data_IF_806962339929
#
_entry.id   IF_806962339929
#
_cell.length_a   1.000
_cell.length_b   1.000
_cell.length_c   1.000
_cell.angle_alpha   90.00
_cell.angle_beta   90.00
_cell.angle_gamma   90.00
#
_symmetry.space_group_name_H-M   'P 1'
#
loop_
_entity.id
_entity.type
_entity.pdbx_description
1 polymer ?
#
# COMPACT_ATOMS: atom_id res chain seq x y z
N UNK A 1 30.17 -0.52 -2.72
CA UNK A 1 29.20 -0.11 -1.85
C UNK A 1 28.64 -0.33 -1.57
N UNK A 2 27.98 -0.16 0.34
CA UNK A 2 27.66 -0.97 1.13
C UNK A 2 26.16 -1.05 0.76
N UNK A 3 25.38 -2.07 0.83
CA UNK A 3 23.99 -1.69 0.47
C UNK A 3 22.70 -1.92 2.03
N UNK A 4 22.19 -1.35 2.18
CA UNK A 4 21.29 -1.34 3.26
C UNK A 4 19.45 -1.81 2.92
N UNK A 5 19.01 -2.49 3.54
CA UNK A 5 17.57 -2.82 3.43
C UNK A 5 17.27 -2.31 4.63
N UNK A 6 16.26 -1.33 4.71
CA UNK A 6 15.33 -0.63 5.48
C UNK A 6 13.73 -0.81 5.79
N UNK A 7 12.94 -1.33 6.96
CA UNK A 7 11.91 -1.35 6.64
C UNK A 7 11.76 -0.14 7.47
N UNK A 8 10.46 0.88 6.73
CA UNK A 8 10.30 2.37 7.30
C UNK A 8 8.27 2.24 7.56
N UNK A 9 7.60 2.79 8.26
CA UNK A 9 6.31 3.02 8.35
C UNK A 9 6.35 4.82 8.03
N UNK A 10 5.13 4.89 7.67
CA UNK A 10 4.30 6.57 7.72
C UNK A 10 3.38 6.65 7.47
N UNK A 11 3.06 7.87 7.93
CA UNK A 11 1.43 8.70 7.79
C UNK A 11 1.44 9.33 6.69
N UNK A 12 0.85 8.52 5.60
CA UNK A 12 0.98 9.22 3.95
C UNK A 12 0.00 10.56 3.81
N UNK A 13 -1.19 11.18 4.68
CA UNK A 13 -2.18 11.96 5.09
C UNK A 13 -1.68 13.06 4.46
N UNK A 14 -0.01 13.77 4.60
CA UNK A 14 0.80 15.20 3.83
C UNK A 14 1.25 14.51 2.88
N UNK A 15 1.75 13.43 2.34
CA UNK A 15 2.37 13.07 1.36
C UNK A 15 1.33 13.02 -0.19
N UNK A 16 1.89 13.30 -1.08
CA UNK A 16 1.50 12.83 -2.78
C UNK A 16 1.88 11.57 -3.12
N UNK A 17 2.22 10.46 -2.10
CA UNK A 17 2.59 9.73 -2.24
C UNK A 17 4.04 9.18 -2.07
N UNK A 18 4.88 7.87 -2.27
CA UNK A 18 5.97 7.74 -2.00
C UNK A 18 6.62 8.07 -3.12
N UNK A 19 6.28 7.96 -4.32
CA UNK A 19 7.53 8.56 -5.64
C UNK A 19 7.83 9.88 -5.45
N UNK A 20 9.14 10.23 -5.45
CA UNK A 20 9.76 11.85 -5.60
C UNK A 20 9.07 12.59 -6.70
N UNK A 21 8.47 13.75 -6.99
CA UNK A 21 7.73 14.40 -8.11
C UNK A 21 8.34 15.82 -7.64
N UNK A 22 8.17 16.14 -8.70
CA UNK A 22 8.27 17.83 -9.16
C UNK A 22 7.39 18.69 -8.37
N UNK A 23 7.89 19.34 -7.78
CA UNK A 23 6.61 20.50 -6.69
C UNK A 23 5.35 19.59 -5.99
N UNK A 24 5.58 18.25 -5.13
CA UNK A 24 5.04 17.67 -4.21
C UNK A 24 6.26 17.12 -3.01
N UNK A 25 5.53 17.07 -1.95
CA UNK A 25 6.20 16.49 -0.88
C UNK A 25 5.89 15.00 -1.45
N UNK A 26 7.17 14.21 -0.73
CA UNK A 26 7.04 13.04 -1.63
C UNK A 26 7.84 11.75 -0.05
N UNK A 27 7.35 10.84 0.51
CA UNK A 27 8.11 9.80 1.31
C UNK A 27 9.89 9.80 0.53
N UNK A 28 9.75 9.27 -0.17
CA UNK A 28 11.53 9.14 -0.80
C UNK A 28 12.00 10.29 -0.89
N UNK A 29 11.61 11.50 -1.09
CA UNK A 29 12.40 12.80 -1.26
C UNK A 29 12.79 13.12 0.19
N UNK A 30 11.93 12.79 1.08
CA UNK A 30 12.38 13.47 2.87
C UNK A 30 13.50 12.48 3.16
N UNK A 31 13.02 11.05 2.83
CA UNK A 31 14.29 9.93 3.42
C UNK A 31 15.52 10.46 2.37
N UNK A 32 15.30 10.93 1.11
CA UNK A 32 17.02 11.37 0.38
C UNK A 32 17.31 12.43 0.84
N UNK A 33 16.54 13.60 1.33
CA UNK A 33 16.89 14.87 1.95
C UNK A 33 17.38 14.26 3.75
N UNK A 34 17.28 13.28 4.17
CA UNK A 34 17.79 12.96 5.70
C UNK A 34 18.89 11.93 5.26
N UNK A 35 19.07 11.21 4.40
CA UNK A 35 20.30 10.72 3.88
C UNK A 35 21.62 11.58 3.40
N UNK A 36 21.00 12.46 2.40
CA UNK A 36 22.23 13.50 2.09
C UNK A 36 22.56 14.20 3.65
N UNK A 37 22.09 14.36 4.38
CA UNK A 37 22.55 15.63 5.66
C UNK A 37 23.32 14.45 6.26
N UNK A 38 22.91 12.94 6.71
CA UNK A 38 23.62 11.69 7.01
C UNK A 38 25.11 11.69 6.16
N UNK A 39 25.10 11.62 4.88
CA UNK A 39 25.74 11.04 4.54
C UNK A 39 27.36 12.58 3.68
N UNK A 40 27.00 13.13 4.88
CA UNK A 40 27.96 14.49 4.59
C UNK A 40 27.37 15.15 3.22
N UNK A 41 26.27 15.40 2.81
CA UNK A 41 26.23 16.31 1.47
C UNK A 41 26.03 15.73 0.12
N UNK A 42 26.72 14.15 0.59
CA UNK A 42 26.69 13.31 -0.84
C UNK A 42 25.29 12.38 -1.22
N UNK A 43 24.62 12.69 -2.31
CA UNK A 43 23.49 12.59 -2.76
C UNK A 43 23.21 10.55 -2.14
N UNK A 44 22.07 10.29 -1.87
CA UNK A 44 21.47 8.71 -1.81
C UNK A 44 20.79 8.65 -2.50
N UNK A 45 20.56 7.79 -3.23
CA UNK A 45 19.27 7.29 -3.76
C UNK A 45 18.55 6.37 -2.94
N UNK A 46 17.09 6.09 -2.90
CA UNK A 46 16.08 5.68 -1.89
C UNK A 46 15.50 4.70 -3.75
N UNK A 47 15.38 2.97 -2.99
CA UNK A 47 14.74 2.36 -4.15
C UNK A 47 13.81 1.72 -3.32
N UNK A 48 12.26 2.15 -3.51
CA UNK A 48 11.25 0.98 -2.37
C UNK A 48 10.78 0.01 -2.98
N UNK A 49 10.46 -0.86 -2.80
CA UNK A 49 10.01 -2.26 -3.04
C UNK A 49 8.43 -1.87 -3.89
N UNK A 50 7.74 -0.80 -3.97
CA UNK A 50 6.45 -0.64 -4.40
C UNK A 50 6.19 0.97 -4.35
N UNK A 51 5.38 1.72 -4.50
CA UNK A 51 4.83 2.98 -4.78
C UNK A 51 3.38 2.61 -3.83
N UNK A 52 3.29 3.73 -2.66
CA UNK A 52 1.73 4.18 -2.29
C UNK A 52 1.60 5.46 -3.24
N UNK A 53 -0.06 5.13 -3.35
CA UNK A 53 -0.78 6.54 -4.31
C UNK A 53 -0.64 7.52 -2.32
N UNK A 54 -0.90 8.79 -3.62
CA UNK A 54 -1.49 10.28 -2.36
C UNK A 54 -1.96 9.54 -1.21
N UNK A 55 -2.02 9.73 0.30
CA UNK A 55 -2.56 9.85 1.43
C UNK A 55 -2.52 8.38 1.50
N UNK A 56 -1.61 7.46 1.03
CA UNK A 56 -1.84 6.01 1.73
C UNK A 56 -0.76 5.49 3.08
N UNK A 57 -1.03 4.91 3.64
CA UNK A 57 -0.13 4.82 5.11
C UNK A 57 0.73 3.65 4.57
N UNK A 58 1.75 2.89 5.15
CA UNK A 58 2.18 1.75 5.27
C UNK A 58 2.95 1.65 6.53
N UNK A 59 2.86 0.87 7.37
CA UNK A 59 3.02 -0.54 8.78
C UNK A 59 4.52 -0.36 8.38
N UNK A 60 4.65 -1.37 6.97
CA UNK A 60 6.27 -2.30 6.45
C UNK A 60 6.18 -2.01 5.03
N UNK A 61 6.73 -0.48 4.42
CA UNK A 61 7.23 -0.41 3.62
C UNK A 61 8.58 -0.87 3.75
N UNK A 62 9.24 -1.48 2.02
CA UNK A 62 10.62 -1.84 2.57
C UNK A 62 11.28 -0.89 1.23
N UNK A 63 12.56 -0.53 1.78
CA UNK A 63 13.46 0.46 0.48
C UNK A 63 14.97 -0.32 0.22
N UNK A 64 15.49 0.11 -0.34
CA UNK A 64 16.77 -0.11 0.05
C UNK A 64 17.76 1.16 -0.76
N UNK A 65 18.67 1.36 0.06
CA UNK A 65 20.17 2.52 -0.49
C UNK A 65 21.35 2.42 -0.59
N UNK A 66 22.06 2.54 -1.38
CA UNK A 66 23.50 2.47 -0.83
C UNK A 66 24.45 3.34 -0.36
N UNK A 67 25.50 2.78 0.49
CA UNK A 67 26.60 4.00 1.27
C UNK A 67 27.88 3.72 0.85
N UNK A 68 28.87 4.52 0.88
CA UNK A 68 30.23 4.83 0.14
C UNK A 68 30.56 3.90 1.22
N UNK A 69 30.33 3.68 2.47
CA UNK A 69 30.93 3.07 3.95
C UNK A 69 30.31 2.71 4.52
N UNK A 70 30.57 1.68 5.23
CA UNK A 70 29.42 0.58 6.15
C UNK A 70 29.47 1.60 7.42
N UNK A 71 28.55 1.00 8.08
CA UNK A 71 27.86 1.87 9.47
C UNK A 71 27.33 0.78 9.78
N UNK A 72 27.60 1.10 11.16
CA UNK A 72 26.06 -0.06 12.08
C UNK A 72 24.39 0.55 11.62
N UNK A 73 23.89 -0.92 11.21
CA UNK A 73 22.71 -0.68 11.40
C UNK A 73 21.67 -0.06 12.06
N UNK A 74 22.06 0.02 13.66
CA UNK A 74 21.34 0.39 14.38
C UNK A 74 21.63 1.73 14.58
N UNK A 75 22.71 2.27 14.85
CA UNK A 75 23.57 3.94 14.42
C UNK A 75 22.49 4.29 13.31
N UNK A 76 22.87 3.69 12.43
CA UNK A 76 22.29 4.11 10.96
C UNK A 76 20.52 4.73 11.18
N UNK A 77 19.96 3.49 11.82
CA UNK A 77 18.65 3.40 11.74
C UNK A 77 18.35 4.83 13.12
N UNK A 78 18.81 4.84 14.58
CA UNK A 78 18.61 5.69 15.26
C UNK A 78 18.80 7.06 14.11
N UNK A 79 19.95 7.46 13.90
CA UNK A 79 20.06 8.68 12.94
C UNK A 79 19.05 8.88 11.83
N UNK A 80 18.83 7.89 11.21
CA UNK A 80 17.63 8.25 10.02
C UNK A 80 16.53 8.59 10.48
N UNK A 81 15.56 7.59 11.85
CA UNK A 81 14.74 7.88 12.48
C UNK A 81 14.51 9.04 13.17
N UNK A 82 15.39 9.81 13.96
CA UNK A 82 15.52 11.08 14.34
C UNK A 82 15.94 12.02 13.44
N UNK A 83 15.67 12.05 12.33
CA UNK A 83 15.95 12.93 11.54
C UNK A 83 14.95 13.12 10.13
N UNK A 84 14.37 12.01 10.12
CA UNK A 84 13.63 12.13 9.82
C UNK A 84 12.05 13.07 10.45
N UNK A 85 11.14 13.61 9.45
CA UNK A 85 10.05 14.06 9.83
C UNK A 85 9.14 13.41 10.48
N UNK A 86 8.44 13.89 11.40
CA UNK A 86 7.31 12.97 12.26
C UNK A 86 6.33 12.02 11.98
N UNK A 87 6.13 12.15 10.71
CA UNK A 87 5.20 11.21 9.58
C UNK A 87 6.00 9.73 9.00
N UNK A 88 7.28 10.11 9.38
CA UNK A 88 7.71 8.29 8.87
C UNK A 88 8.93 8.48 9.79
N UNK A 89 8.60 7.36 9.99
CA UNK A 89 9.37 5.96 11.24
C UNK A 89 10.48 5.01 10.56
N UNK A 90 11.26 5.05 11.19
CA UNK A 90 12.66 3.91 10.34
C UNK A 90 12.49 2.69 11.37
N UNK A 91 11.52 1.85 11.07
CA UNK A 91 11.55 0.61 12.33
C UNK A 91 12.71 -0.50 11.89
N UNK A 92 13.72 -0.68 10.94
CA UNK A 92 14.78 -2.02 11.25
C UNK A 92 15.56 -1.05 9.86
N UNK A 93 16.76 -1.42 9.86
CA UNK A 93 17.78 -1.51 9.01
C UNK A 93 18.98 -2.63 9.15
N UNK A 94 19.00 -3.18 8.11
CA UNK A 94 20.13 -4.42 7.97
C UNK A 94 20.91 -4.21 6.54
N UNK A 95 22.20 -4.34 6.86
CA UNK A 95 23.05 -4.79 5.60
C UNK A 95 22.52 -6.23 4.57
N UNK A 96 22.71 -5.73 3.70
CA UNK A 96 22.11 -6.91 2.67
C UNK A 96 23.20 -6.98 1.24
N UNK A 97 23.17 -8.26 0.45
CA UNK A 97 24.08 -8.21 -0.75
C UNK A 97 23.62 -6.98 -1.88
N UNK A 98 24.69 -6.63 -2.44
CA UNK A 98 24.89 -5.72 -3.51
C UNK A 98 23.89 -6.52 -4.47
N UNK A 99 23.49 -7.53 -4.89
CA UNK A 99 22.35 -7.73 -5.89
C UNK A 99 21.25 -7.79 -5.08
N UNK A 100 21.12 -7.30 -3.62
CA UNK A 100 19.32 -7.45 -3.33
C UNK A 100 18.96 -6.30 -3.66
N UNK A 101 17.53 -6.02 -4.46
CA UNK A 101 16.78 -4.76 -4.91
C UNK A 101 15.70 -5.18 -4.25
N UNK A 102 15.27 -4.00 -3.75
CA UNK A 102 13.95 -3.89 -3.23
C UNK A 102 12.30 -4.35 -3.86
N UNK A 103 12.45 -3.53 -4.68
CA UNK A 103 11.33 -3.93 -5.85
C UNK A 103 11.58 -5.72 -6.83
N UNK A 104 12.37 -5.94 -6.91
CA UNK A 104 12.55 -6.40 -7.85
C UNK A 104 13.08 -8.35 -7.28
N UNK A 105 13.64 -8.63 -6.12
CA UNK A 105 13.53 -9.35 -5.46
C UNK A 105 12.34 -10.22 -5.18
N UNK A 106 11.62 -11.35 -5.19
CA UNK A 106 10.20 -11.92 -5.03
C UNK A 106 10.17 -11.96 -3.55
N UNK A 107 8.62 -11.63 -3.85
CA UNK A 107 8.55 -11.00 -2.76
C UNK A 107 6.93 -11.28 -2.48
N UNK A 108 6.19 -11.23 -1.91
CA UNK A 108 4.76 -11.17 -1.46
C UNK A 108 4.78 -9.67 -0.60
N UNK A 109 3.17 -8.54 -0.96
CA UNK A 109 2.68 -7.63 -0.11
C UNK A 109 1.21 -7.94 0.35
N UNK A 110 1.49 -7.65 1.88
CA UNK A 110 -0.09 -7.37 2.14
C UNK A 110 -0.32 -5.94 2.33
N UNK A 111 -2.17 -5.97 2.22
CA UNK A 111 -2.43 -4.22 2.03
C UNK A 111 -3.17 -4.84 3.33
N UNK A 112 -3.93 -3.76 3.49
CA UNK A 112 -5.13 -3.51 4.61
C UNK A 112 -5.70 -1.73 4.11
N UNK A 113 -7.02 -1.80 3.86
CA UNK A 113 -7.97 -1.16 4.12
C UNK A 113 -9.41 -0.72 5.06
N UNK A 114 -9.42 -0.22 5.86
CA UNK A 114 -10.10 0.33 7.06
C UNK A 114 -11.26 0.97 6.26
N UNK A 115 -12.55 0.96 6.48
CA UNK A 115 -13.58 1.50 6.44
C UNK A 115 -14.78 1.49 7.49
N UNK A 116 -14.52 3.13 8.12
CA UNK A 116 -15.73 3.56 9.23
C UNK A 116 -16.86 3.76 8.45
N UNK A 117 -17.91 2.20 8.43
CA UNK A 117 -19.52 2.64 8.26
C UNK A 117 -20.43 3.14 9.48
N UNK A 118 -19.16 3.42 10.64
CA UNK A 118 -20.34 4.08 11.65
C UNK A 118 -21.32 5.68 11.29
N UNK A 119 -22.24 5.73 11.95
CA UNK A 119 -22.90 6.80 12.17
C UNK A 119 -23.63 7.57 13.68
N UNK A 120 -23.03 8.69 14.26
CA UNK A 120 -22.09 9.56 13.23
C UNK A 120 -20.84 9.02 13.03
N UNK A 121 -20.37 9.51 11.75
CA UNK A 121 -18.81 9.35 11.36
C UNK A 121 -17.90 10.07 12.53
N UNK A 122 -17.16 9.06 12.66
CA UNK A 122 -15.53 9.39 13.75
C UNK A 122 -14.29 10.54 13.01
N UNK A 123 -14.73 11.68 13.46
CA UNK A 123 -13.89 12.59 12.45
C UNK A 123 -12.46 12.38 12.83
N UNK A 124 -11.78 11.92 13.89
CA UNK A 124 -10.24 11.60 14.32
C UNK A 124 -10.02 10.49 13.23
N UNK A 125 -10.90 9.37 13.02
CA UNK A 125 -10.26 9.16 11.64
C UNK A 125 -10.34 9.26 10.55
N UNK A 126 -10.55 10.76 10.04
CA UNK A 126 -10.70 10.88 8.91
C UNK A 126 -9.55 10.97 7.79
N UNK A 127 -8.75 10.49 8.15
CA UNK A 127 -7.32 10.63 7.85
C UNK A 127 -7.14 9.04 7.90
N UNK A 128 -7.60 7.92 8.58
CA UNK A 128 -7.06 7.01 8.94
C UNK A 128 -7.70 5.98 8.80
N UNK A 129 -9.21 6.39 7.96
CA UNK A 129 -10.56 5.63 7.50
C UNK A 129 -11.32 6.08 6.55
N UNK A 130 -11.79 5.20 5.69
CA UNK A 130 -12.58 5.59 4.52
C UNK A 130 -13.60 5.35 5.13
N UNK A 131 -14.37 6.98 5.41
CA UNK A 131 -15.83 6.66 5.81
C UNK A 131 -16.81 6.43 4.69
N UNK A 132 -17.72 5.29 4.76
CA UNK A 132 -18.76 5.24 4.26
C UNK A 132 -20.44 4.86 4.47
N UNK A 133 -21.07 5.84 4.28
CA UNK A 133 -22.27 6.42 4.83
C UNK A 133 -23.50 5.27 4.45
N UNK A 134 -23.21 4.43 3.85
CA UNK A 134 -24.57 3.50 3.73
C UNK A 134 -24.23 2.05 4.88
N UNK A 135 -24.90 1.16 4.40
CA UNK A 135 -25.36 0.15 5.38
C UNK A 135 -24.30 -0.86 4.46
N UNK A 136 -23.21 -1.75 5.32
CA UNK A 136 -22.83 -2.43 4.69
C UNK A 136 -23.70 -4.46 4.84
N UNK A 137 -23.48 -5.10 4.35
CA UNK A 137 -23.24 -6.63 4.74
C UNK A 137 -22.57 -7.47 4.76
N UNK A 138 -21.90 -8.08 5.68
CA UNK A 138 -20.57 -8.76 5.21
C UNK A 138 -20.31 -9.86 4.44
N UNK A 139 -21.73 -10.66 4.34
CA UNK A 139 -21.30 -11.72 4.24
C UNK A 139 -21.08 -11.73 2.74
N UNK A 140 -22.30 -11.10 1.64
CA UNK A 140 -21.80 -10.64 0.21
C UNK A 140 -20.18 -10.13 -0.03
N UNK A 141 -19.88 -9.68 0.45
CA UNK A 141 -18.31 -9.21 0.67
C UNK A 141 -17.41 -10.34 0.86
N UNK A 142 -17.17 -10.72 2.11
CA UNK A 142 -16.68 -11.90 1.52
C UNK A 142 -17.13 -12.97 1.11
N UNK A 143 -18.03 -13.33 0.28
CA UNK A 143 -18.15 -14.32 -0.77
C UNK A 143 -17.86 -13.86 -2.37
N UNK A 144 -17.50 -12.81 -2.13
CA UNK A 144 -17.55 -12.11 -3.72
C UNK A 144 -15.78 -11.85 -3.73
N UNK A 145 -15.55 -11.54 -2.30
CA UNK A 145 -13.46 -11.47 -2.15
C UNK A 145 -13.50 -12.69 -2.83
N UNK A 146 -13.80 -13.91 -2.00
CA UNK A 146 -13.08 -15.14 -2.75
C UNK A 146 -12.68 -15.71 -4.16
N UNK A 147 -13.50 -14.64 -5.21
CA UNK A 147 -13.13 -14.90 -6.58
C UNK A 147 -12.04 -13.80 -7.01
N UNK A 148 -11.30 -12.99 -5.86
CA UNK A 148 -10.22 -12.31 -6.35
C UNK A 148 -9.19 -12.92 -5.77
N UNK A 149 -9.05 -14.35 -5.41
CA UNK A 149 -7.78 -15.62 -4.69
C UNK A 149 -7.92 -16.20 -5.90
N UNK A 150 -6.39 -16.42 -6.65
CA UNK A 150 -5.93 -16.96 -7.71
C UNK A 150 -5.08 -15.99 -8.40
N UNK A 151 -4.59 -16.35 -10.01
CA UNK A 151 -3.92 -16.09 -10.49
C UNK A 151 -4.56 -15.48 -11.71
N UNK A 152 -5.00 -14.05 -11.80
CA UNK A 152 -6.24 -13.36 -12.87
C UNK A 152 -5.03 -12.38 -13.71
N UNK A 153 -6.10 -12.17 -14.76
CA UNK A 153 -5.88 -10.81 -15.43
C UNK A 153 -6.64 -9.52 -14.85
N UNK A 154 -5.55 -9.00 -13.72
CA UNK A 154 -6.70 -7.66 -13.01
C UNK A 154 -6.79 -6.21 -14.11
N UNK A 155 -6.38 -6.40 -15.44
CA UNK A 155 -7.01 -5.08 -16.03
C UNK A 155 -8.42 -4.52 -15.64
N UNK A 156 -9.81 -5.39 -15.51
CA UNK A 156 -10.69 -4.84 -14.87
C UNK A 156 -10.96 -4.11 -13.23
N UNK A 157 -9.07 -4.29 -12.84
CA UNK A 157 -9.33 -3.35 -11.67
C UNK A 157 -8.21 -2.55 -11.72
N UNK A 158 -7.63 -2.33 -12.48
CA UNK A 158 -6.43 -1.84 -13.06
C UNK A 158 -7.00 -0.07 -13.06
N UNK A 159 -6.42 1.31 -12.80
CA UNK A 159 -6.69 2.25 -13.11
C UNK A 159 -5.68 2.92 -14.57
N UNK A 160 -6.36 3.79 -15.43
CA UNK A 160 -6.09 4.07 -16.97
C UNK A 160 -4.28 5.04 -15.83
N UNK A 161 -3.57 5.15 -17.03
CA UNK A 161 -2.21 5.44 -16.94
C UNK A 161 -1.21 4.91 -16.40
N UNK A 162 -1.50 3.37 -16.32
CA UNK A 162 -0.34 2.89 -15.87
C UNK A 162 0.61 2.14 -16.99
N UNK A 163 2.12 2.43 -17.39
CA UNK A 163 2.32 1.50 -18.22
C UNK A 163 2.72 -0.15 -18.26
N UNK A 164 2.36 -0.27 -17.03
CA UNK A 164 2.75 -2.08 -16.68
C UNK A 164 1.27 -2.85 -17.99
N UNK A 165 2.36 -3.22 -18.99
CA UNK A 165 1.51 -4.17 -19.56
C UNK A 165 1.04 -5.57 -19.75
N UNK A 166 2.15 -6.43 -18.73
CA UNK A 166 1.45 -7.37 -17.72
C UNK A 166 0.54 -7.23 -16.70
N UNK A 167 -0.57 -7.21 -16.62
CA UNK A 167 -1.60 -6.96 -15.51
C UNK A 167 -2.18 -8.43 -15.23
N UNK A 168 -1.01 -9.29 -15.09
CA UNK A 168 -1.50 -11.02 -14.42
C UNK A 168 -0.95 -10.85 -13.16
N UNK A 169 -1.76 -10.87 -11.93
CA UNK A 169 -1.31 -11.11 -10.81
C UNK A 169 -1.69 -11.92 -10.03
N UNK A 170 -1.18 -12.70 -9.07
CA UNK A 170 -1.45 -13.48 -7.85
C UNK A 170 -1.96 -12.82 -6.78
N UNK A 171 -3.33 -13.36 -6.57
CA UNK A 171 -3.44 -12.85 -5.33
C UNK A 171 -4.03 -14.32 -4.52
N UNK A 172 -3.24 -14.32 -3.29
CA UNK A 172 -2.84 -15.28 -2.37
C UNK A 172 -4.14 -15.16 -1.37
N UNK A 173 -4.06 -14.29 -0.80
CA UNK A 173 -5.43 -13.69 0.45
C UNK A 173 -6.84 -12.30 0.31
N UNK A 174 -7.76 -12.70 -0.08
CA UNK A 174 -8.30 -11.50 -0.06
C UNK A 174 -9.75 -12.05 1.29
N UNK A 175 -9.71 -10.72 1.68
CA UNK A 175 -10.72 -10.93 3.10
C UNK A 175 -11.64 -9.95 3.76
N UNK A 176 -12.48 -9.93 4.24
CA UNK A 176 -13.28 -9.03 4.59
C UNK A 176 -13.53 -9.15 6.22
N UNK A 177 -13.49 -8.83 7.05
CA UNK A 177 -13.76 -8.77 8.69
C UNK A 177 -14.21 -7.47 9.52
N UNK A 178 -14.69 -7.37 10.45
CA UNK A 178 -15.04 -6.78 11.26
C UNK A 178 -14.39 -6.31 12.40
N UNK A 179 -13.92 -5.32 12.79
CA UNK A 179 -12.75 -5.21 14.53
C UNK A 179 -13.73 -5.34 15.04
N UNK A 180 -13.78 -5.95 16.24
CA UNK A 180 -15.04 -5.75 17.42
C UNK A 180 -15.01 -4.55 18.23
N UNK A 181 -13.69 -4.13 18.30
CA UNK A 181 -13.14 -3.05 18.95
C UNK A 181 -13.94 -1.76 18.47
N UNK A 182 -13.40 -1.63 16.93
CA UNK A 182 -13.61 -0.41 16.16
C UNK A 182 -14.80 -0.54 15.60
N UNK A 183 -15.58 -1.54 14.95
CA UNK A 183 -16.78 -1.61 14.29
C UNK A 183 -15.87 -1.40 12.81
N UNK A 184 -14.99 -1.19 12.53
CA UNK A 184 -14.46 -1.02 10.88
C UNK A 184 -14.64 -2.17 10.48
N UNK A 185 -14.75 -2.08 9.15
CA UNK A 185 -14.59 -2.95 7.97
C UNK A 185 -13.15 -3.27 7.65
N UNK A 186 -12.31 -4.18 7.72
CA UNK A 186 -10.83 -4.39 7.49
C UNK A 186 -11.02 -5.66 6.42
N UNK A 187 -10.93 -4.85 4.77
CA UNK A 187 -10.40 -5.56 3.64
C UNK A 187 -8.87 -5.54 4.15
N UNK A 188 -8.30 -7.20 3.50
CA UNK A 188 -7.02 -7.76 3.99
C UNK A 188 -7.09 -7.92 2.26
N UNK A 189 -6.17 -7.61 1.68
CA UNK A 189 -5.17 -8.44 0.03
C UNK A 189 -3.93 -9.17 0.28
N UNK A 190 -3.36 -10.11 0.05
CA UNK A 190 -1.80 -10.18 0.21
C UNK A 190 -1.92 -11.06 -1.27
N UNK A 191 -0.35 -10.99 -1.87
CA UNK A 191 -0.03 -11.19 -3.50
C UNK A 191 1.29 -10.94 -3.73
N UNK A 192 1.58 -11.22 -5.07
CA UNK A 192 2.70 -11.11 -5.63
C UNK A 192 2.81 -10.02 -5.81
N UNK A 193 2.18 -8.89 -6.37
CA UNK A 193 2.36 -7.20 -6.39
C UNK A 193 1.04 -7.07 -6.65
N UNK A 194 0.70 -5.83 -6.64
CA UNK A 194 -0.68 -5.19 -6.90
C UNK A 194 -0.75 -3.59 -8.05
N UNK A 195 -1.64 -3.89 -8.97
CA UNK A 195 -1.29 -2.72 -10.06
C UNK A 195 -1.95 -1.60 -9.73
N UNK A 196 -1.67 -0.24 -10.33
CA UNK A 196 -2.07 1.26 -10.08
C UNK A 196 -3.63 1.07 -9.17
N UNK A 197 -3.99 1.44 -8.58
CA UNK A 197 -5.06 1.86 -7.68
C UNK A 197 -5.77 0.18 -7.52
N UNK A 198 -5.08 -0.95 -7.72
CA UNK A 198 -5.78 -2.54 -7.79
C UNK A 198 -6.58 -2.39 -6.59
N UNK A 199 -6.09 -2.47 -5.53
CA UNK A 199 -6.70 -2.26 -3.89
C UNK A 199 -7.52 -1.84 -4.01
N UNK A 200 -7.64 -0.46 -4.15
CA UNK A 200 -8.62 0.72 -4.06
C UNK A 200 -9.93 0.57 -4.74
N UNK A 201 -9.55 -0.21 -6.10
CA UNK A 201 -10.78 -0.37 -7.06
C UNK A 201 -11.47 -1.88 -6.62
N UNK A 202 -10.76 -2.60 -5.89
CA UNK A 202 -11.33 -4.04 -5.34
C UNK A 202 -12.23 -3.23 -4.36
N UNK A 203 -11.57 -2.68 -3.38
CA UNK A 203 -12.32 -2.23 -2.28
C UNK A 203 -13.52 -1.60 -2.58
N UNK A 204 -13.53 -0.76 -3.47
CA UNK A 204 -14.46 0.14 -3.72
C UNK A 204 -15.52 -0.71 -4.61
N UNK A 205 -15.40 -1.88 -5.26
CA UNK A 205 -16.57 -3.11 -5.49
C UNK A 205 -17.15 -3.53 -4.71
N UNK A 206 -16.55 -3.92 -3.64
CA UNK A 206 -16.81 -4.87 -2.36
C UNK A 206 -17.82 -4.21 -1.81
N UNK A 207 -17.57 -2.67 -1.37
CA UNK A 207 -18.33 -1.87 -0.65
C UNK A 207 -19.96 -1.51 -1.22
N UNK A 208 -19.94 -1.20 -2.89
CA UNK A 208 -20.77 -1.56 -3.92
C UNK A 208 -21.57 -3.18 -3.96
N UNK A 209 -21.22 -4.31 -3.69
CA UNK A 209 -21.84 -5.77 -3.21
C UNK A 209 -22.46 -4.98 -1.95
N UNK A 210 -21.35 -4.81 -1.03
CA UNK A 210 -21.86 -4.60 0.52
C UNK A 210 -23.41 -4.03 0.64
N UNK A 211 -23.33 -3.37 0.00
CA UNK A 211 -24.25 -2.08 -0.01
C UNK A 211 -25.64 -2.37 -0.85
N UNK A 212 -25.56 -3.59 -1.74
CA UNK A 212 -26.47 -3.99 -2.22
C UNK A 212 -27.26 -3.32 -3.66
N UNK A 213 -25.87 -2.30 -4.08
CA UNK A 213 -25.57 -1.72 -5.57
C UNK A 213 -25.18 -2.38 -6.90
N UNK A 214 -24.39 -3.38 -6.37
CA UNK A 214 -23.84 -4.46 -7.27
C UNK A 214 -24.36 -5.96 -6.29
N UNK A 215 -24.59 -7.28 -7.62
CA UNK A 215 -24.55 -8.13 -7.24
C UNK A 215 -23.18 -8.62 -6.49
N UNK A 216 -23.36 -9.88 -5.81
CA UNK A 216 -21.79 -11.09 -5.72
C UNK A 216 -21.18 -11.56 -6.80
N UNK A 217 -21.83 -11.70 -7.92
CA UNK A 217 -20.89 -12.36 -8.75
C UNK A 217 -20.27 -11.42 -9.35
N UNK A 218 -20.23 -9.84 -8.97
CA UNK A 218 -19.59 -8.61 -9.65
C UNK A 218 -18.39 -9.03 -9.88
N UNK A 219 -17.34 -8.88 -8.78
CA UNK A 219 -16.07 -8.99 -9.11
C UNK A 219 -15.64 -10.49 -10.11
N UNK A 220 -15.98 -11.09 -10.31
CA UNK A 220 -16.16 -12.57 -11.34
C UNK A 220 -16.22 -11.61 -12.47
N UNK A 221 -17.45 -11.20 -12.74
CA UNK A 221 -17.75 -10.62 -14.27
C UNK A 221 -16.29 -9.37 -14.69
N UNK A 222 -16.47 -8.50 -13.75
CA UNK A 222 -15.40 -7.51 -13.73
C UNK A 222 -13.95 -8.39 -14.16
N UNK A 223 -13.30 -9.43 -13.95
CA UNK A 223 -12.09 -10.67 -13.54
C UNK A 223 -12.28 -11.11 -15.29
N UNK A 224 -13.34 -11.70 -15.94
CA UNK A 224 -13.76 -12.00 -16.73
C UNK A 224 -13.61 -11.00 -18.11
N UNK A 225 -14.12 -10.18 -17.99
CA UNK A 225 -14.79 -8.89 -19.24
C UNK A 225 -13.15 -7.89 -19.26
N UNK A 226 -12.71 -7.83 -18.17
CA UNK A 226 -11.42 -7.29 -18.00
C UNK A 226 -11.65 -5.67 -18.16
N UNK A 227 -12.85 -5.43 -18.02
CA UNK A 227 -13.37 -3.98 -18.15
C UNK A 227 -13.96 -2.98 -17.13
N UNK A 228 -12.98 -2.20 -16.53
CA UNK A 228 -12.91 -1.43 -15.32
C UNK A 228 -13.99 -0.27 -15.08
N UNK A 229 -15.07 -0.44 -16.12
CA UNK A 229 -16.14 0.65 -16.40
C UNK A 229 -17.35 -0.62 -15.30
N UNK A 230 -16.96 -1.84 -14.79
CA UNK A 230 -18.29 -2.62 -14.67
C UNK A 230 -17.22 -3.24 -13.18
N UNK A 231 -16.38 -2.72 -12.77
CA UNK A 231 -16.05 -2.46 -11.11
C UNK A 231 -16.57 -0.75 -10.50
N UNK A 232 -16.51 -1.35 -9.16
CA UNK A 232 -17.17 0.33 -8.28
C UNK A 232 -15.66 1.37 -8.77
N UNK A 233 -16.50 2.28 -7.59
CA UNK A 233 -15.37 3.49 -7.93
C UNK A 233 -14.21 3.23 -7.37
N UNK A 234 -12.96 3.77 -6.96
CA UNK A 234 -12.32 3.94 -6.48
C UNK A 234 -12.15 4.29 -5.48
N UNK A 235 -12.11 3.76 -4.19
CA UNK A 235 -11.76 4.19 -2.46
C UNK A 235 -10.36 5.21 -2.64
N UNK A 236 -11.42 5.79 -1.54
CA UNK A 236 -10.36 6.78 -1.16
C UNK A 236 -9.09 6.47 -0.64
N UNK A 237 -7.75 6.93 -0.42
CA UNK A 237 -6.44 6.58 -0.23
C UNK A 237 -5.76 6.94 1.15
N UNK A 238 -7.18 7.35 1.94
CA UNK A 238 -6.74 7.52 3.27
C UNK A 238 -7.41 6.38 4.43
N UNK A 239 -7.95 5.10 3.81
CA UNK A 239 -8.01 3.74 4.01
C UNK A 239 -7.09 2.85 4.12
N UNK A 240 -5.91 2.76 3.20
CA UNK A 240 -5.48 1.91 2.82
C UNK A 240 -3.80 2.28 3.44
N UNK A 241 -3.34 1.18 3.81
CA UNK A 241 -2.30 0.46 3.98
C UNK A 241 -1.40 -0.26 3.17
N UNK A 242 -0.20 0.31 3.53
CA UNK A 242 1.22 -1.23 3.30
C UNK A 242 1.47 -1.70 4.48
N UNK A 243 0.55 -2.80 4.81
CA UNK A 243 1.09 -3.80 6.55
C UNK A 243 2.71 -4.02 6.12
N UNK A 244 3.03 -4.85 5.24
CA UNK A 244 3.55 -5.77 4.94
C UNK A 244 4.32 -6.45 3.51
N UNK A 245 5.83 -6.68 3.37
CA UNK A 245 6.42 -6.97 2.58
C UNK A 245 7.39 -7.91 3.03
N UNK A 246 6.95 -9.79 2.90
CA UNK A 246 7.77 -10.38 3.03
C UNK A 246 8.60 -11.27 1.80
N UNK A 247 9.90 -11.30 1.54
CA UNK A 247 11.03 -11.54 0.78
C UNK A 247 11.22 -12.89 1.11
N UNK A 248 11.13 -13.83 -0.03
CA UNK A 248 11.46 -15.16 0.16
C UNK A 248 12.51 -15.59 -0.12
#
# INVERSE_FOLDING_TARGET
MVRYKATISYDGTLFSGFQRQPNARSIQEELEKTLLRLNSGTPVTVHGAGRTDAGVHAYGQVIHFDLPQERDPEKLRFGLDTQCPDDIDVVSIELVSEEFHARYNKHSKTYEFLVDAGRPKNPMMRNYATHYPYPLSLAPMQESAKDLVGTHDFTGFTASGTSVENKVRTITQASVSIDEKTGFYIFTFSGNGFLYKQVRNMVGTLLKIGNGRMPVSQVKTVLESRNRNLAGPTAAGNGLYLKEIIYE
#
